data_IF_478376261950
#
_entry.id   IF_478376261950
#
_cell.length_a   1.000
_cell.length_b   1.000
_cell.length_c   1.000
_cell.angle_alpha   90.00
_cell.angle_beta   90.00
_cell.angle_gamma   90.00
#
_symmetry.space_group_name_H-M   'P 1'
#
loop_
_entity.id
_entity.type
_entity.pdbx_description
1 polymer ?
#
# COMPACT_ATOMS: atom_id res chain seq x y z
N UNK A 1 -6.11 -0.79 -19.69
CA UNK A 1 -6.26 0.52 -19.91
C UNK A 1 -6.12 0.98 -18.35
N UNK A 2 -4.51 1.55 -17.24
CA UNK A 2 -4.03 1.78 -16.22
C UNK A 2 -4.81 2.96 -15.93
N UNK A 3 -5.58 3.35 -15.18
CA UNK A 3 -6.08 4.94 -14.87
C UNK A 3 -5.24 5.07 -13.14
N UNK A 4 -3.96 5.77 -13.85
CA UNK A 4 -3.29 5.91 -12.63
C UNK A 4 -3.08 7.85 -12.50
N UNK A 5 -3.20 8.19 -11.43
CA UNK A 5 -3.02 10.04 -10.77
C UNK A 5 -1.59 10.56 -11.48
N UNK A 6 -1.39 11.00 -12.41
CA UNK A 6 0.02 11.49 -12.61
C UNK A 6 0.56 12.20 -11.53
N UNK A 7 1.18 11.87 -10.68
CA UNK A 7 2.27 12.45 -9.18
C UNK A 7 1.42 11.87 -8.10
N UNK A 8 0.31 10.32 -8.05
CA UNK A 8 -0.39 9.91 -7.06
C UNK A 8 0.66 9.31 -6.31
N UNK A 9 0.24 9.12 -5.01
CA UNK A 9 1.09 8.30 -4.25
C UNK A 9 2.02 7.00 -4.75
N UNK A 10 2.96 6.85 -4.30
CA UNK A 10 3.88 5.72 -4.60
C UNK A 10 2.93 4.69 -3.74
N UNK A 11 2.37 3.52 -4.62
CA UNK A 11 2.02 2.77 -4.78
C UNK A 11 2.67 1.76 -3.79
N UNK A 12 2.53 1.26 -2.49
CA UNK A 12 3.40 0.69 -1.35
C UNK A 12 2.07 -0.37 -0.64
N UNK A 13 3.03 -1.67 -1.18
CA UNK A 13 1.90 -2.91 -0.33
C UNK A 13 2.02 -2.67 1.32
N UNK A 14 1.12 -2.85 1.64
CA UNK A 14 0.81 -3.17 3.57
C UNK A 14 0.39 -4.43 4.08
N UNK A 15 1.19 -4.52 5.07
CA UNK A 15 0.68 -5.72 5.79
C UNK A 15 0.67 -6.16 7.47
N UNK A 16 -0.12 -6.42 8.20
CA UNK A 16 -0.12 -6.58 9.42
C UNK A 16 0.98 -6.56 9.98
N UNK A 17 0.88 -6.04 11.15
CA UNK A 17 2.21 -6.07 12.12
C UNK A 17 2.32 -7.29 13.21
N UNK A 18 0.95 -7.83 13.35
CA UNK A 18 0.58 -9.04 14.24
C UNK A 18 1.32 -10.16 13.26
N UNK A 19 1.84 -11.16 13.41
CA UNK A 19 1.64 -12.92 12.71
C UNK A 19 0.41 -13.43 12.99
N UNK A 20 -0.18 -13.26 11.79
CA UNK A 20 -1.84 -13.70 11.61
C UNK A 20 -1.22 -15.10 11.20
N UNK A 21 -1.45 -16.18 11.88
CA UNK A 21 -1.85 -17.84 11.61
C UNK A 21 -1.93 -18.49 9.89
N UNK A 22 -2.72 -16.94 9.65
CA UNK A 22 -2.73 -16.96 8.62
C UNK A 22 -1.98 -16.34 7.18
N UNK A 23 -0.69 -17.72 7.10
CA UNK A 23 0.23 -17.20 6.32
C UNK A 23 -0.75 -17.19 5.25
N UNK A 24 -0.66 -15.86 4.20
CA UNK A 24 -0.72 -15.98 2.53
C UNK A 24 -1.42 -15.23 2.10
N UNK A 25 -2.99 -14.98 2.78
CA UNK A 25 -3.74 -14.10 2.64
C UNK A 25 -4.06 -12.76 1.86
N UNK A 26 -3.97 -12.58 0.74
CA UNK A 26 -3.41 -11.32 -0.25
C UNK A 26 -4.58 -10.71 -0.81
N UNK A 27 -5.02 -9.12 -0.59
CA UNK A 27 -6.22 -8.78 -1.19
C UNK A 27 -5.03 -7.76 -2.28
N UNK A 28 -5.50 -7.47 -3.17
CA UNK A 28 -4.89 -7.14 -4.73
C UNK A 28 -6.02 -5.96 -4.82
N UNK A 29 -5.44 -4.49 -4.93
CA UNK A 29 -6.45 -3.15 -5.26
C UNK A 29 -5.72 -2.73 -6.26
N UNK A 30 -6.32 -2.42 -7.22
CA UNK A 30 -6.18 -1.82 -8.74
C UNK A 30 -5.95 -0.54 -9.01
N UNK A 31 -5.20 0.54 -9.65
CA UNK A 31 -4.44 1.58 -9.81
C UNK A 31 -6.28 2.55 -9.59
N UNK A 32 -7.12 2.03 -10.41
CA UNK A 32 -8.53 2.83 -10.42
C UNK A 32 -9.16 2.97 -8.83
N UNK A 33 -8.91 1.82 -8.06
CA UNK A 33 -9.82 1.94 -6.49
C UNK A 33 -9.09 2.35 -6.03
N UNK A 34 -7.79 2.18 -6.26
CA UNK A 34 -6.42 3.36 -5.68
C UNK A 34 -7.02 4.54 -6.02
N UNK A 35 -6.86 5.54 -6.89
CA UNK A 35 -7.44 6.66 -7.50
C UNK A 35 -8.63 6.85 -7.01
N UNK A 36 -9.87 6.20 -6.64
CA UNK A 36 -11.42 6.33 -6.42
C UNK A 36 -11.25 6.73 -5.00
N UNK A 37 -10.50 5.58 -4.19
CA UNK A 37 -10.31 5.98 -2.88
C UNK A 37 -9.90 7.64 -2.39
N UNK A 38 -8.60 7.94 -3.12
CA UNK A 38 -7.78 9.07 -3.11
C UNK A 38 -8.81 10.85 -3.28
N UNK A 39 -9.29 10.33 -4.52
CA UNK A 39 -10.50 11.23 -4.70
C UNK A 39 -11.74 11.15 -3.64
N UNK A 40 -12.33 10.63 -3.39
CA UNK A 40 -13.47 10.44 -2.64
C UNK A 40 -13.35 10.77 -1.01
N UNK A 41 -12.59 9.41 -0.83
CA UNK A 41 -12.41 9.29 1.07
C UNK A 41 -10.95 10.12 0.94
N UNK A 42 -10.45 10.44 0.63
CA UNK A 42 -9.47 11.45 1.15
C UNK A 42 -9.46 12.67 0.58
N UNK A 43 -9.53 13.58 -0.57
CA UNK A 43 -9.91 14.97 -0.86
C UNK A 43 -11.29 15.08 -1.27
N UNK A 44 -12.39 14.16 -0.48
CA UNK A 44 -13.74 14.40 0.25
C UNK A 44 -14.62 14.86 -1.53
N UNK A 45 -14.22 14.39 -2.23
CA UNK A 45 -14.75 14.79 -3.81
C UNK A 45 -16.17 14.22 -4.10
N UNK A 46 -16.99 14.54 -4.45
CA UNK A 46 -18.06 13.52 -5.02
C UNK A 46 -18.20 12.88 -5.69
N UNK A 47 -19.08 11.67 -5.96
CA UNK A 47 -18.60 10.35 -6.77
C UNK A 47 -18.40 11.49 -8.66
N UNK A 48 -19.62 12.45 -8.44
CA UNK A 48 -19.34 13.09 -10.43
C UNK A 48 -18.29 13.50 -10.36
N UNK A 49 -17.74 14.33 -9.46
CA UNK A 49 -16.74 15.17 -9.46
C UNK A 49 -15.05 13.87 -10.08
N UNK A 50 -15.52 13.24 -8.73
CA UNK A 50 -14.20 12.39 -9.56
C UNK A 50 -14.43 11.28 -10.56
N UNK A 51 -16.01 10.60 -10.69
CA UNK A 51 -16.02 10.17 -12.37
C UNK A 51 -15.76 11.17 -13.06
N UNK A 52 -15.68 12.40 -13.56
CA UNK A 52 -15.23 13.40 -14.54
C UNK A 52 -13.35 13.64 -13.97
N UNK A 53 -13.23 13.55 -13.18
CA UNK A 53 -11.31 13.96 -12.80
C UNK A 53 -10.64 12.26 -13.83
N UNK A 54 -11.31 11.18 -13.32
CA UNK A 54 -10.86 10.24 -14.03
C UNK A 54 -11.69 9.81 -15.56
N UNK A 55 -12.10 10.71 -15.97
CA UNK A 55 -12.79 10.19 -17.66
C UNK A 55 -13.71 9.25 -17.23
N UNK A 56 -14.80 8.88 -15.88
CA UNK A 56 -15.45 7.01 -16.42
C UNK A 56 -17.11 7.76 -15.77
N UNK A 57 -17.75 6.59 -16.25
CA UNK A 57 -19.11 6.82 -15.68
C UNK A 57 -19.25 6.75 -14.17
N UNK A 58 -20.51 7.39 -13.34
CA UNK A 58 -20.81 7.55 -12.11
C UNK A 58 -20.94 6.29 -11.32
N UNK A 59 -21.37 5.19 -12.29
CA UNK A 59 -21.69 3.93 -12.16
C UNK A 59 -20.19 3.23 -11.80
N UNK A 60 -19.40 3.53 -12.66
CA UNK A 60 -17.89 2.88 -12.46
C UNK A 60 -17.24 3.35 -11.26
N UNK A 61 -17.54 4.59 -11.18
CA UNK A 61 -16.48 5.13 -10.13
C UNK A 61 -17.61 4.61 -8.37
N UNK A 62 -18.59 4.44 -8.92
CA UNK A 62 -19.31 3.65 -7.66
C UNK A 62 -18.86 2.51 -6.94
N UNK A 63 -18.74 1.46 -8.21
CA UNK A 63 -18.02 0.34 -8.43
C UNK A 63 -16.96 0.12 -7.71
N UNK A 64 -16.13 0.81 -8.42
CA UNK A 64 -14.59 0.94 -7.94
C UNK A 64 -14.44 1.24 -6.79
N UNK A 65 -15.00 2.39 -6.07
CA UNK A 65 -14.86 2.61 -4.49
C UNK A 65 -15.40 1.83 -3.36
N UNK A 66 -16.76 0.84 -4.06
CA UNK A 66 -17.25 -0.04 -3.23
C UNK A 66 -16.40 -0.97 -3.14
N UNK A 67 -16.13 -1.89 -4.23
CA UNK A 67 -14.83 -2.71 -4.16
C UNK A 67 -13.80 -2.56 -3.38
N UNK A 68 -12.93 -0.98 -3.58
CA UNK A 68 -11.99 -1.02 -2.78
C UNK A 68 -12.40 -1.24 -1.09
N UNK A 69 -13.47 -0.19 -0.42
CA UNK A 69 -13.41 -0.40 0.68
C UNK A 69 -14.10 -1.90 1.24
N UNK A 70 -14.55 -2.59 0.68
CA UNK A 70 -14.78 -4.39 0.73
C UNK A 70 -13.42 -5.00 0.93
N UNK A 71 -12.51 -4.80 -0.04
CA UNK A 71 -11.14 -5.00 0.27
C UNK A 71 -10.45 -4.73 1.27
N UNK A 72 -10.17 -3.24 1.26
CA UNK A 72 -9.82 -2.41 2.64
C UNK A 72 -10.28 -3.75 4.26
N UNK A 73 -11.73 -3.49 3.85
CA UNK A 73 -12.19 -4.14 5.25
C UNK A 73 -11.98 -5.58 5.81
N UNK A 74 -12.30 -6.19 4.49
CA UNK A 74 -11.75 -7.55 4.31
C UNK A 74 -9.85 -8.09 5.02
N UNK A 75 -9.00 -7.00 4.54
CA UNK A 75 -7.96 -7.28 4.90
C UNK A 75 -7.53 -6.44 6.26
N UNK A 76 -8.24 -5.62 6.66
CA UNK A 76 -8.18 -5.02 8.02
C UNK A 76 -9.17 -6.16 9.39
N UNK A 77 -9.95 -6.39 8.73
CA UNK A 77 -10.63 -7.39 9.59
C UNK A 77 -10.29 -8.61 10.09
N UNK A 78 -9.87 -9.43 8.62
CA UNK A 78 -8.99 -10.56 8.74
C UNK A 78 -7.55 -10.69 8.62
N UNK A 79 -6.50 -9.38 8.87
CA UNK A 79 -5.48 -9.73 8.89
C UNK A 79 -4.83 -10.14 7.74
N UNK A 80 -5.14 -9.68 6.42
CA UNK A 80 -4.44 -10.12 5.23
C UNK A 80 -4.03 -8.50 4.92
N UNK A 81 -2.97 -9.30 3.86
CA UNK A 81 -1.69 -8.58 3.43
C UNK A 81 -2.61 -7.76 2.15
N UNK A 82 -2.24 -6.66 1.87
CA UNK A 82 -2.77 -5.72 0.69
C UNK A 82 -1.57 -5.14 -0.12
N UNK A 83 -1.74 -5.63 -1.37
CA UNK A 83 -1.35 -5.64 -2.52
C UNK A 83 -1.88 -4.23 -3.54
N UNK A 84 -0.71 -3.42 -4.00
CA UNK A 84 -1.46 -2.59 -5.16
C UNK A 84 -0.77 -3.39 -6.56
N UNK A 85 -1.68 -3.47 -7.66
CA UNK A 85 -1.46 -4.73 -8.52
C UNK A 85 -0.16 -3.99 -9.52
N UNK A 86 0.59 -2.79 -9.27
CA UNK A 86 1.49 -2.03 -10.08
C UNK A 86 2.74 -1.37 -8.50
N UNK A 87 2.47 -2.52 -7.84
CA UNK A 87 3.57 -1.77 -6.59
C UNK A 87 4.92 -2.74 -7.05
N UNK A 88 5.67 -1.66 -7.63
CA UNK A 88 7.25 -1.93 -8.10
C UNK A 88 8.35 -1.83 -6.88
N UNK A 89 7.67 -1.93 -5.70
CA UNK A 89 8.82 -2.84 -4.78
C UNK A 89 8.77 -3.78 -4.85
N UNK A 90 8.24 -5.14 -5.40
CA UNK A 90 7.83 -5.73 -5.49
C UNK A 90 8.87 -6.84 -6.52
N UNK A 91 9.38 -5.27 -7.69
CA UNK A 91 10.31 -6.11 -9.00
C UNK A 91 11.69 -6.03 -8.88
N UNK A 92 11.97 -5.45 -8.08
CA UNK A 92 13.79 -4.91 -8.08
C UNK A 92 14.12 -5.09 -6.64
N UNK A 93 13.50 -5.65 -5.49
CA UNK A 93 14.54 -5.80 -4.12
C UNK A 93 15.07 -4.32 -3.53
N UNK A 94 14.90 -3.66 -4.25
CA UNK A 94 15.52 -2.02 -4.20
C UNK A 94 14.65 -1.22 -3.28
N UNK A 95 15.27 -1.91 -2.20
CA UNK A 95 14.93 -0.68 -0.69
C UNK A 95 15.48 1.10 -0.94
N UNK A 96 14.54 1.75 -0.85
CA UNK A 96 15.11 3.28 -0.79
C UNK A 96 15.83 3.71 0.31
N UNK A 97 16.02 2.63 1.46
CA UNK A 97 17.02 3.28 2.68
C UNK A 97 18.30 1.87 2.43
N UNK A 98 19.07 2.37 1.70
CA UNK A 98 20.71 1.51 2.21
C UNK A 98 21.38 1.68 3.11
N UNK A 99 21.03 0.76 4.18
CA UNK A 99 22.47 0.66 5.02
C UNK A 99 22.20 -0.94 4.99
N UNK A 100 23.58 -0.86 4.66
CA UNK A 100 24.54 -1.60 4.04
C UNK A 100 24.77 -3.00 5.56
N UNK A 101 24.35 -2.43 6.82
CA UNK A 101 24.35 -3.13 7.72
C UNK A 101 23.30 -3.80 8.22
N UNK A 102 22.12 -3.48 8.38
CA UNK A 102 20.46 -3.48 8.12
C UNK A 102 20.12 -4.32 7.46
N UNK A 103 20.74 -4.68 5.77
CA UNK A 103 20.02 -5.28 4.74
C UNK A 103 21.48 -6.28 4.21
N UNK A 104 20.82 -7.68 4.54
CA UNK A 104 21.32 -8.84 4.03
C UNK A 104 20.45 -9.70 3.43
N UNK A 105 19.45 -9.02 2.68
CA UNK A 105 18.65 -10.42 1.85
C UNK A 105 18.37 -10.22 0.41
N UNK A 106 19.29 -10.91 -0.29
CA UNK A 106 19.44 -10.97 -1.52
C UNK A 106 17.77 -11.52 -2.18
N UNK A 107 17.10 -12.15 -1.39
CA UNK A 107 16.01 -12.68 -1.94
C UNK A 107 14.40 -11.45 -1.69
N UNK A 108 14.94 -10.68 -0.95
CA UNK A 108 13.59 -9.69 -0.77
C UNK A 108 13.16 -10.10 0.85
N UNK A 109 12.51 -9.44 1.51
CA UNK A 109 11.93 -9.88 2.97
C UNK A 109 11.44 -8.36 3.60
N UNK A 110 10.91 -8.99 4.37
CA UNK A 110 10.29 -7.35 5.17
C UNK A 110 11.49 -6.71 6.06
N UNK A 111 11.38 -5.42 5.63
CA UNK A 111 12.75 -4.93 6.59
C UNK A 111 12.18 -4.71 8.22
N UNK A 112 13.27 -5.43 9.26
CA UNK A 112 12.55 -5.03 10.27
C UNK A 112 12.69 -3.78 10.76
N UNK A 113 11.38 -3.62 11.72
CA UNK A 113 11.59 -2.21 12.32
C UNK A 113 12.36 -2.39 13.34
N UNK A 114 12.73 -0.93 12.91
CA UNK A 114 14.32 -0.28 13.60
C UNK A 114 13.45 0.32 14.90
N UNK A 115 13.55 -0.50 16.35
CA UNK A 115 12.97 0.06 17.06
C UNK A 115 14.34 1.51 17.10
N UNK A 116 13.54 2.42 17.85
CA UNK A 116 14.42 3.25 18.13
C UNK A 116 13.96 3.36 19.55
N UNK A 117 15.58 2.59 20.10
CA UNK A 117 16.02 2.85 21.29
C UNK A 117 17.26 3.46 20.93
N UNK A 118 17.61 4.56 21.44
CA UNK A 118 18.23 5.71 21.25
C UNK A 118 19.44 5.77 21.94
N UNK A 119 20.89 5.88 21.34
CA UNK A 119 21.85 6.37 22.20
C UNK A 119 22.28 5.86 23.36
N UNK A 120 22.99 5.24 23.60
CA UNK A 120 24.65 6.02 24.81
C UNK A 120 25.69 5.54 24.51
N UNK A 121 26.43 6.09 23.78
CA UNK A 121 27.42 5.97 23.59
C UNK A 121 28.51 5.54 24.75
N UNK A 122 29.37 4.67 24.79
CA UNK A 122 30.73 4.34 25.27
C UNK A 122 31.04 4.26 26.34
N UNK A 123 32.36 4.05 27.22
CA UNK A 123 32.94 3.34 26.65
C UNK A 123 33.93 1.71 26.97
N UNK A 124 34.65 1.39 26.16
CA UNK A 124 35.31 0.05 26.31
C UNK A 124 36.38 0.21 27.16
N UNK A 125 36.10 -0.85 28.44
CA UNK A 125 37.84 -0.55 29.22
C UNK A 125 37.41 -2.15 29.23
#
# INVERSE_FOLDING_TARGET
MNRSLKGGPAMRCYAPQCESDKKGEVVSLLPEEMAALSLIDLQQMEQEQAAAVLGVSRKTIWRDIHEARRKIADALINGKTIQVAECTRKLEGLCPKKNDNLCPKTGGGFCPRISKEGHRSDPVE
#
